data_IF_285207394567
#
_entry.id   IF_285207394567
#
_cell.length_a   1.000
_cell.length_b   1.000
_cell.length_c   1.000
_cell.angle_alpha   90.00
_cell.angle_beta   90.00
_cell.angle_gamma   90.00
#
_symmetry.space_group_name_H-M   'P 1'
#
loop_
_entity.id
_entity.type
_entity.pdbx_description
1 polymer ?
#
# COMPACT_ATOMS: atom_id res chain seq x y z
N UNK A 1 -2.33 3.38 -11.80
CA UNK A 1 -1.85 1.58 -11.68
C UNK A 1 -0.13 1.35 -10.85
N UNK A 2 0.52 2.63 -10.89
CA UNK A 2 1.72 2.78 -9.84
C UNK A 2 0.90 2.32 -8.03
N UNK A 3 0.06 2.95 -8.21
CA UNK A 3 -0.84 3.31 -6.94
C UNK A 3 -0.85 2.24 -6.37
N UNK A 4 -1.94 1.17 -7.06
CA UNK A 4 -1.88 -0.06 -6.76
C UNK A 4 -0.66 -1.09 -5.93
N UNK A 5 0.76 -1.17 -6.69
CA UNK A 5 1.46 -1.69 -6.61
C UNK A 5 2.41 -0.83 -4.87
N UNK A 6 2.44 0.23 -5.04
CA UNK A 6 2.81 0.91 -3.74
C UNK A 6 2.03 0.85 -2.29
N UNK A 7 0.76 1.18 -2.16
CA UNK A 7 -0.04 0.91 -1.62
C UNK A 7 -0.78 -0.31 -0.86
N UNK A 8 -0.51 -1.18 -1.97
CA UNK A 8 -0.94 -2.58 -1.92
C UNK A 8 -0.37 -3.86 -1.92
N UNK A 9 0.89 -3.65 -3.19
CA UNK A 9 1.45 -4.80 -2.86
C UNK A 9 3.09 -5.33 -2.52
N UNK A 10 3.75 -3.52 -1.96
CA UNK A 10 4.48 -3.69 -1.45
C UNK A 10 5.10 -3.63 -0.25
N UNK A 11 4.20 -3.32 0.12
CA UNK A 11 3.63 -3.42 1.90
C UNK A 11 3.57 -5.05 2.29
N UNK A 12 2.64 -5.67 1.27
CA UNK A 12 2.74 -7.34 1.56
C UNK A 12 3.90 -8.14 1.27
N UNK A 13 4.67 -7.49 0.40
CA UNK A 13 5.93 -8.16 -0.35
C UNK A 13 7.49 -8.24 0.61
N UNK A 14 7.24 -6.72 1.04
CA UNK A 14 8.38 -5.89 1.67
C UNK A 14 9.09 -6.73 2.85
N UNK A 15 8.52 -7.52 3.54
CA UNK A 15 9.01 -8.31 4.31
C UNK A 15 9.44 -9.16 3.95
N UNK A 16 9.35 -10.22 3.06
CA UNK A 16 10.22 -10.76 2.17
C UNK A 16 11.31 -10.73 1.38
N UNK A 17 11.13 -8.92 0.70
CA UNK A 17 12.10 -8.81 0.17
C UNK A 17 13.04 -8.26 1.15
N UNK A 18 12.69 -7.89 2.23
CA UNK A 18 14.54 -7.38 3.41
C UNK A 18 14.58 -8.96 3.80
N UNK A 19 14.26 -9.82 4.06
CA UNK A 19 14.40 -11.36 3.83
C UNK A 19 15.59 -11.84 3.12
N UNK A 20 14.79 -12.15 2.16
CA UNK A 20 15.67 -12.46 0.87
C UNK A 20 17.05 -11.88 0.70
N UNK A 21 16.57 -10.24 0.61
CA UNK A 21 17.66 -9.73 1.01
C UNK A 21 19.00 -9.95 1.56
N UNK A 22 18.81 -10.20 3.05
CA UNK A 22 19.45 -10.57 4.49
C UNK A 22 19.99 -12.42 4.31
N UNK A 23 19.06 -12.98 3.52
CA UNK A 23 19.88 -13.96 2.91
C UNK A 23 21.02 -14.21 1.87
N UNK A 24 20.81 -13.62 1.68
CA UNK A 24 21.55 -12.94 -0.18
C UNK A 24 22.97 -12.60 0.46
N UNK A 25 23.06 -11.58 1.18
CA UNK A 25 24.15 -10.91 1.79
C UNK A 25 24.53 -12.15 2.97
N UNK A 26 24.19 -12.93 3.51
CA UNK A 26 24.61 -13.48 4.47
C UNK A 26 25.25 -15.01 3.82
N UNK A 27 24.54 -15.36 2.81
CA UNK A 27 25.01 -16.73 2.10
C UNK A 27 26.34 -16.04 0.99
N UNK A 28 26.75 -15.09 0.58
CA UNK A 28 27.36 -14.32 0.36
C UNK A 28 29.10 -14.15 1.07
N UNK A 29 28.33 -13.85 2.49
CA UNK A 29 29.66 -13.52 3.35
C UNK A 29 30.13 -15.02 3.99
N UNK A 30 28.82 -16.19 3.94
CA UNK A 30 29.72 -17.72 4.19
C UNK A 30 30.59 -18.06 3.16
N UNK A 31 29.86 -17.63 2.04
CA UNK A 31 31.31 -18.24 0.64
C UNK A 31 32.13 -17.87 0.76
N UNK A 32 32.78 -16.30 1.51
CA UNK A 32 33.93 -15.44 1.49
C UNK A 32 34.63 -16.29 2.84
N UNK A 33 34.04 -16.60 4.02
CA UNK A 33 34.30 -16.94 5.10
C UNK A 33 34.53 -18.50 5.11
N UNK A 34 34.06 -19.40 4.04
CA UNK A 34 34.27 -20.66 4.43
C UNK A 34 33.16 -21.75 5.46
N UNK A 35 32.07 -20.45 5.65
CA UNK A 35 31.35 -21.01 6.33
C UNK A 35 29.86 -21.73 6.03
N UNK A 36 29.34 -22.48 6.36
CA UNK A 36 27.52 -22.65 5.84
C UNK A 36 26.64 -21.39 6.11
N UNK A 37 26.32 -21.61 4.62
CA UNK A 37 24.85 -20.58 4.50
C UNK A 37 23.74 -21.05 4.92
N UNK A 38 23.21 -19.73 4.89
CA UNK A 38 21.98 -19.49 5.85
C UNK A 38 20.97 -20.76 4.80
N UNK A 39 20.17 -21.84 5.52
CA UNK A 39 19.07 -22.18 4.94
C UNK A 39 17.63 -21.54 5.00
N UNK A 40 17.26 -20.74 3.91
CA UNK A 40 16.35 -20.13 3.67
C UNK A 40 15.14 -20.90 4.06
N UNK A 41 15.09 -22.31 3.88
CA UNK A 41 13.89 -23.38 4.00
C UNK A 41 13.40 -22.94 6.01
N UNK A 42 13.94 -22.56 6.69
CA UNK A 42 13.96 -23.12 7.88
C UNK A 42 13.70 -21.37 7.91
N UNK A 43 13.22 -20.67 7.45
CA UNK A 43 13.13 -19.11 7.49
C UNK A 43 11.83 -18.35 8.45
N UNK A 44 11.50 -17.82 9.01
CA UNK A 44 10.41 -17.24 9.71
C UNK A 44 9.64 -17.19 8.95
N UNK A 45 8.68 -18.11 8.14
CA UNK A 45 7.52 -17.61 7.05
C UNK A 45 6.65 -17.35 7.78
N UNK A 46 6.02 -17.54 8.43
CA UNK A 46 4.68 -17.56 9.78
C UNK A 46 4.58 -16.09 9.89
N UNK A 47 5.51 -15.32 10.59
CA UNK A 47 5.93 -13.95 11.06
C UNK A 47 5.87 -13.25 9.70
N UNK A 48 6.97 -13.48 8.52
CA UNK A 48 7.01 -12.77 7.59
C UNK A 48 5.32 -12.54 7.04
N UNK A 49 4.89 -13.31 6.30
CA UNK A 49 3.13 -13.59 6.39
C UNK A 49 2.48 -12.30 6.92
N UNK A 50 2.50 -12.82 8.43
CA UNK A 50 2.05 -11.74 9.39
C UNK A 50 2.52 -10.68 9.57
N UNK A 51 3.49 -10.52 8.87
CA UNK A 51 4.29 -8.87 9.31
C UNK A 51 3.16 -7.86 8.03
N UNK A 52 3.22 -8.86 6.62
CA UNK A 52 3.13 -8.34 5.22
C UNK A 52 1.59 -8.15 5.94
N UNK A 53 0.66 -8.93 6.29
CA UNK A 53 -0.56 -8.79 6.17
C UNK A 53 -0.80 -7.35 7.29
N UNK A 54 0.19 -7.23 8.09
CA UNK A 54 0.15 -5.78 9.26
C UNK A 54 0.18 -4.75 8.62
N UNK A 55 1.13 -4.57 7.81
CA UNK A 55 1.56 -3.88 7.22
C UNK A 55 0.33 -3.18 5.85
N UNK A 56 0.04 -4.06 5.39
CA UNK A 56 -1.22 -4.36 4.30
C UNK A 56 -2.57 -3.75 4.94
N UNK A 57 -2.57 -4.37 5.88
CA UNK A 57 -3.89 -3.93 6.85
C UNK A 57 -3.74 -2.26 6.89
N UNK A 58 -2.61 -2.02 7.42
CA UNK A 58 -2.16 -0.55 8.34
C UNK A 58 -1.64 0.21 6.81
N UNK A 59 -1.62 0.27 5.58
CA UNK A 59 -2.07 0.26 4.38
C UNK A 59 -3.59 1.02 4.18
N UNK A 60 -4.24 0.15 3.92
CA UNK A 60 -5.72 0.39 3.94
C UNK A 60 -5.95 1.13 4.90
N UNK A 61 -5.72 1.12 6.16
CA UNK A 61 -6.21 2.00 6.60
C UNK A 61 -5.79 3.71 6.57
N UNK A 62 -4.63 3.76 6.72
CA UNK A 62 -3.97 5.11 6.39
C UNK A 62 -4.68 6.04 4.79
N UNK A 63 -5.30 4.75 3.88
CA UNK A 63 -5.95 4.84 2.46
C UNK A 63 -7.22 5.52 2.93
N UNK A 64 -7.94 4.85 3.85
CA UNK A 64 -9.43 5.19 4.37
C UNK A 64 -9.49 6.43 5.17
N UNK A 65 -8.20 6.95 6.08
CA UNK A 65 -8.07 7.92 6.80
C UNK A 65 -7.55 9.33 6.28
N UNK A 66 -6.82 8.89 5.00
CA UNK A 66 -6.33 9.81 4.17
C UNK A 66 -7.12 10.34 2.57
N UNK A 67 -7.38 9.77 2.42
CA UNK A 67 -8.40 9.29 1.15
C UNK A 67 -9.74 9.30 0.82
N UNK A 68 -10.30 9.49 -0.31
CA UNK A 68 -11.83 9.59 -0.30
C UNK A 68 -12.34 10.82 -0.19
N UNK A 69 -13.52 11.15 -0.60
CA UNK A 69 -14.59 12.40 -0.22
C UNK A 69 -15.03 12.12 0.36
N UNK A 70 -15.74 12.54 1.99
CA UNK A 70 -16.38 12.41 3.29
C UNK A 70 -17.77 12.12 3.39
N UNK A 71 -18.09 10.85 3.58
CA UNK A 71 -19.19 10.27 3.67
C UNK A 71 -20.11 11.57 3.43
N UNK A 72 -21.24 11.34 2.30
CA UNK A 72 -22.53 12.25 2.93
C UNK A 72 -22.74 13.44 1.18
N UNK A 73 -21.52 13.70 0.61
CA UNK A 73 -21.58 14.26 -0.38
C UNK A 73 -22.38 14.10 -1.40
N UNK A 74 -23.33 14.91 -1.95
CA UNK A 74 -23.98 14.38 -2.93
C UNK A 74 -23.30 14.97 -4.06
N UNK A 75 -23.00 13.93 -5.12
CA UNK A 75 -22.30 14.13 -6.55
C UNK A 75 -23.37 15.28 -7.39
N UNK A 76 -22.93 15.75 -8.39
CA UNK A 76 -23.53 17.07 -8.89
C UNK A 76 -22.57 16.51 -10.39
N UNK A 77 -23.53 16.23 -11.07
CA UNK A 77 -23.02 15.73 -12.70
C UNK A 77 -22.42 17.40 -13.11
N UNK A 78 -21.79 17.27 -14.20
CA UNK A 78 -21.47 18.69 -15.14
C UNK A 78 -22.38 19.17 -15.69
N UNK A 79 -22.62 20.45 -15.72
CA UNK A 79 -23.83 21.47 -16.27
C UNK A 79 -23.34 22.32 -16.74
N UNK A 80 -24.28 22.45 -18.44
CA UNK A 80 -23.91 24.03 -18.38
C UNK A 80 -24.31 25.24 -18.05
N UNK A 81 -24.17 25.98 -17.65
CA UNK A 81 -24.06 27.50 -16.94
C UNK A 81 -25.34 28.14 -17.36
N UNK A 82 -25.91 29.10 -17.22
CA UNK A 82 -26.74 29.97 -17.64
C UNK A 82 -25.71 31.39 -18.58
N UNK A 83 -25.07 31.40 -18.40
CA UNK A 83 -23.70 32.18 -18.97
C UNK A 83 -23.12 30.94 -19.93
N UNK A 84 -23.57 29.91 -20.56
CA UNK A 84 -23.15 28.91 -21.75
C UNK A 84 -21.56 28.19 -21.23
N UNK A 85 -21.20 28.49 -20.04
CA UNK A 85 -20.10 27.65 -19.57
C UNK A 85 -20.09 26.62 -19.12
N UNK A 86 -18.93 25.98 -19.15
CA UNK A 86 -19.42 24.46 -18.57
C UNK A 86 -19.02 24.56 -16.77
N UNK A 87 -20.03 24.13 -15.97
CA UNK A 87 -19.64 23.88 -14.52
C UNK A 87 -19.55 22.01 -14.33
N UNK A 88 -17.94 22.25 -14.31
CA UNK A 88 -17.33 21.08 -13.72
C UNK A 88 -18.30 20.08 -12.81
N UNK A 89 -17.83 18.77 -12.45
CA UNK A 89 -18.68 17.78 -11.80
C UNK A 89 -17.85 17.94 -10.40
N UNK A 90 -19.02 18.37 -9.42
CA UNK A 90 -18.38 18.57 -8.09
C UNK A 90 -19.41 17.33 -6.69
N UNK A 91 -18.39 17.30 -5.55
CA UNK A 91 -19.12 17.14 -4.91
C UNK A 91 -19.53 18.44 -3.84
N UNK A 92 -21.26 18.31 -3.59
CA UNK A 92 -22.05 19.19 -3.15
C UNK A 92 -22.21 18.62 -1.28
N UNK A 93 -21.73 19.45 -0.95
CA UNK A 93 -22.38 19.24 0.67
C UNK A 93 -23.42 20.12 1.74
N UNK A 94 -24.32 19.26 1.91
CA UNK A 94 -25.30 20.50 2.75
C UNK A 94 -24.73 20.49 3.98
N UNK A 95 -24.81 21.83 4.33
CA UNK A 95 -24.24 22.42 6.01
C UNK A 95 -25.11 21.76 6.76
N UNK A 96 -23.93 21.33 8.27
CA UNK A 96 -25.18 20.78 9.03
C UNK A 96 -25.88 21.20 9.77
N UNK A 97 -27.14 20.91 9.76
CA UNK A 97 -28.31 21.99 10.72
C UNK A 97 -28.07 21.87 12.18
#
# INVERSE_FOLDING_TARGET
MIRILFEYILPLIAPFLVYFGWVWFAARRAAKEGTAAPDWRQGPWYWLAAAGLVLFVGALVLTALTGGEKPGGVYRPPALGPDGKVIPGHFERAPPR
#
